data_IF_413758474142
#
_entry.id   IF_413758474142
#
_cell.length_a   1.000
_cell.length_b   1.000
_cell.length_c   1.000
_cell.angle_alpha   90.00
_cell.angle_beta   90.00
_cell.angle_gamma   90.00
#
_symmetry.space_group_name_H-M   'P 1'
#
loop_
_entity.id
_entity.type
_entity.pdbx_description
1 polymer ?
#
# COMPACT_ATOMS: atom_id res chain seq x y z
N UNK A 1 26.55 -0.35 61.02
CA UNK A 1 26.08 -0.21 58.82
C UNK A 1 26.90 -0.15 58.34
N UNK A 2 28.09 -0.36 58.02
CA UNK A 2 28.99 -0.43 57.13
C UNK A 2 28.49 0.06 55.87
N UNK A 3 28.71 1.47 55.18
CA UNK A 3 28.69 2.04 54.06
C UNK A 3 29.64 1.17 52.86
N UNK A 4 28.96 0.49 51.82
CA UNK A 4 30.09 0.11 50.96
C UNK A 4 29.93 1.34 49.67
N UNK A 5 31.50 2.12 49.97
CA UNK A 5 31.81 2.44 48.95
C UNK A 5 31.72 2.18 47.49
N UNK A 6 31.33 2.41 46.67
CA UNK A 6 31.38 1.79 45.42
C UNK A 6 32.50 3.10 44.36
N UNK A 7 33.46 1.91 43.57
CA UNK A 7 34.46 2.35 43.04
C UNK A 7 34.11 3.38 41.68
N UNK A 8 34.86 4.06 41.59
CA UNK A 8 34.92 4.95 39.90
C UNK A 8 34.71 3.51 39.04
N UNK A 9 36.08 2.76 39.09
CA UNK A 9 36.53 1.43 38.17
C UNK A 9 35.03 0.08 37.89
N UNK A 10 34.28 0.08 39.37
CA UNK A 10 33.56 -0.83 39.44
C UNK A 10 31.91 -0.37 38.47
N UNK A 11 31.96 1.09 38.30
CA UNK A 11 30.77 1.68 37.50
C UNK A 11 31.16 1.60 36.19
N UNK A 12 32.31 2.02 35.63
CA UNK A 12 33.29 2.03 34.55
C UNK A 12 33.18 0.83 33.61
N UNK A 13 33.28 -0.49 34.49
CA UNK A 13 33.20 -1.76 34.05
C UNK A 13 31.56 -2.32 33.33
N UNK A 14 31.07 -2.11 34.24
CA UNK A 14 29.65 -2.30 34.34
C UNK A 14 28.61 -1.23 33.13
N UNK A 15 28.79 0.15 33.06
CA UNK A 15 28.70 0.67 31.53
C UNK A 15 29.52 0.75 30.30
N UNK A 16 30.68 -0.40 30.48
CA UNK A 16 31.49 -0.77 29.34
C UNK A 16 30.87 -1.96 29.08
N UNK A 17 30.52 -3.35 29.71
CA UNK A 17 29.50 -3.73 29.25
C UNK A 17 28.31 -4.29 29.28
N UNK A 18 27.24 -3.08 29.27
CA UNK A 18 26.17 -2.63 28.52
C UNK A 18 26.40 -1.98 27.56
N UNK A 19 27.37 -1.20 27.43
CA UNK A 19 27.52 -0.47 25.71
C UNK A 19 28.15 -1.83 25.04
N UNK A 20 28.97 -2.40 25.07
CA UNK A 20 28.78 -3.81 24.30
C UNK A 20 27.79 -4.80 23.88
N UNK A 21 27.26 -5.19 24.89
CA UNK A 21 26.03 -5.74 24.32
C UNK A 21 24.77 -5.08 23.64
N UNK A 22 25.14 -3.74 24.02
CA UNK A 22 23.93 -3.06 23.38
C UNK A 22 24.15 -2.94 21.78
N UNK A 23 25.92 -2.58 21.91
CA UNK A 23 26.35 -2.32 20.49
C UNK A 23 25.82 -3.48 19.42
N UNK A 24 25.83 -4.89 20.28
CA UNK A 24 25.50 -6.24 19.81
C UNK A 24 23.89 -6.58 19.38
N UNK A 25 23.07 -5.72 20.01
CA UNK A 25 21.81 -6.03 20.01
C UNK A 25 21.02 -4.80 19.14
N UNK A 26 21.62 -3.60 19.03
CA UNK A 26 21.19 -2.62 17.71
C UNK A 26 20.81 -3.35 16.71
N UNK A 27 21.92 -3.39 16.05
CA UNK A 27 21.31 -4.20 14.34
C UNK A 27 20.43 -4.94 14.37
N UNK A 28 20.46 -6.24 15.16
CA UNK A 28 19.17 -6.73 15.70
C UNK A 28 18.01 -6.77 15.64
N UNK A 29 17.89 -5.41 16.76
CA UNK A 29 16.78 -4.95 16.71
C UNK A 29 15.79 -3.96 15.87
N UNK A 30 16.89 -3.63 14.49
CA UNK A 30 16.63 -2.74 13.47
C UNK A 30 15.81 -3.40 12.50
N UNK A 31 16.82 -4.87 12.31
CA UNK A 31 16.20 -5.63 11.49
C UNK A 31 14.79 -6.18 11.83
N UNK A 32 14.88 -6.74 13.36
CA UNK A 32 13.18 -7.31 13.81
C UNK A 32 12.35 -6.42 13.60
N UNK A 33 12.51 -4.90 14.04
CA UNK A 33 11.76 -3.74 13.52
C UNK A 33 11.40 -3.33 11.77
N UNK A 34 12.30 -3.78 11.08
CA UNK A 34 11.60 -3.38 10.00
C UNK A 34 10.85 -5.14 9.41
N UNK A 35 11.29 -5.99 9.51
CA UNK A 35 10.41 -7.29 9.64
C UNK A 35 9.09 -7.07 10.01
N UNK A 36 8.73 -6.78 10.99
CA UNK A 36 8.01 -6.27 12.03
C UNK A 36 6.86 -5.23 10.95
N UNK A 37 7.07 -4.24 10.52
CA UNK A 37 6.57 -3.12 9.88
C UNK A 37 6.69 -3.64 8.38
N UNK A 38 7.03 -4.72 7.97
CA UNK A 38 6.52 -5.13 6.57
C UNK A 38 5.67 -6.32 7.01
N UNK A 39 5.47 -7.17 7.95
CA UNK A 39 4.83 -7.80 8.00
C UNK A 39 3.01 -7.00 8.39
N UNK A 40 3.54 -6.07 9.27
CA UNK A 40 1.87 -5.12 9.26
C UNK A 40 1.75 -4.64 7.77
N UNK A 41 2.24 -4.42 6.80
CA UNK A 41 1.86 -3.68 5.63
C UNK A 41 0.65 -4.86 4.94
N UNK A 42 1.84 -6.07 5.41
CA UNK A 42 0.67 -7.05 4.17
C UNK A 42 -0.48 -7.61 5.25
N UNK A 43 -0.42 -7.35 5.89
CA UNK A 43 -1.38 -7.35 6.94
C UNK A 43 -2.57 -6.70 6.85
N UNK A 44 -2.55 -5.16 6.15
CA UNK A 44 -3.19 -4.64 5.96
C UNK A 44 -3.62 -4.60 4.35
N UNK A 45 -2.80 -4.66 3.53
CA UNK A 45 -3.04 -5.59 2.17
C UNK A 45 -3.96 -6.41 2.12
N UNK A 46 -3.59 -7.46 2.93
CA UNK A 46 -4.84 -8.57 2.89
C UNK A 46 -6.15 -8.38 3.58
N UNK A 47 -6.39 -7.37 4.25
CA UNK A 47 -7.83 -6.79 5.14
C UNK A 47 -8.29 -5.66 3.46
N UNK A 48 -7.14 -5.53 2.87
CA UNK A 48 -7.90 -4.36 1.61
C UNK A 48 -8.39 -5.78 0.64
N UNK A 49 -7.72 -6.58 0.22
CA UNK A 49 -8.31 -7.63 -0.18
C UNK A 49 -9.60 -8.01 -0.16
N UNK A 50 -9.62 -8.71 0.95
CA UNK A 50 -11.06 -9.06 1.77
C UNK A 50 -11.90 -8.02 1.67
N UNK A 51 -11.62 -6.89 1.58
CA UNK A 51 -12.88 -5.75 1.66
C UNK A 51 -13.07 -5.40 0.40
N UNK A 52 -12.16 -5.84 -0.75
CA UNK A 52 -12.52 -5.69 -2.45
C UNK A 52 -13.49 -6.35 -2.32
N UNK A 53 -13.44 -8.33 -1.70
CA UNK A 53 -13.83 -9.04 -2.21
C UNK A 53 -16.19 -8.76 -2.21
N UNK A 54 -15.54 -8.31 -0.60
CA UNK A 54 -17.26 -8.35 0.23
C UNK A 54 -17.46 -7.28 -1.11
N UNK A 55 -16.79 -5.85 -1.19
CA UNK A 55 -17.52 -5.02 -2.44
C UNK A 55 -17.93 -4.97 -3.53
N UNK A 56 -17.17 -6.59 -4.31
CA UNK A 56 -17.02 -6.84 -5.23
C UNK A 56 -18.73 -7.92 -5.19
N UNK A 57 -19.39 -8.40 -4.37
CA UNK A 57 -20.03 -9.12 -3.68
C UNK A 57 -21.36 -8.88 -3.76
N UNK A 58 -21.04 -7.26 -3.06
CA UNK A 58 -22.36 -6.07 -2.88
C UNK A 58 -23.06 -5.21 -4.64
N UNK A 59 -21.71 -5.35 -5.05
CA UNK A 59 -21.89 -4.71 -6.19
C UNK A 59 -21.63 -5.49 -7.81
N UNK A 60 -22.03 -6.63 -7.90
CA UNK A 60 -22.35 -6.76 -9.21
C UNK A 60 -20.89 -7.37 -9.76
N UNK A 61 -19.84 -7.43 -8.72
CA UNK A 61 -18.80 -8.23 -9.31
C UNK A 61 -17.64 -7.31 -9.55
N UNK A 62 -18.42 -6.39 -9.79
CA UNK A 62 -17.58 -4.75 -10.09
C UNK A 62 -16.44 -4.57 -9.37
N UNK A 63 -14.89 -4.14 -9.75
CA UNK A 63 -13.80 -4.07 -9.02
C UNK A 63 -13.96 -2.94 -8.86
N UNK A 64 -14.00 -2.37 -7.41
CA UNK A 64 -13.57 -0.59 -7.13
C UNK A 64 -12.76 0.29 -7.95
N UNK A 65 -13.42 1.32 -8.84
CA UNK A 65 -12.94 2.18 -9.48
C UNK A 65 -11.59 2.90 -8.91
N UNK A 66 -10.88 3.43 -9.65
CA UNK A 66 -9.66 3.81 -9.20
C UNK A 66 -10.04 5.24 -9.07
N UNK A 67 -10.57 6.19 -9.40
CA UNK A 67 -11.45 7.10 -9.37
C UNK A 67 -12.82 7.29 -9.42
N UNK A 68 -13.68 7.48 -8.38
CA UNK A 68 -14.77 7.42 -8.28
C UNK A 68 -15.99 7.99 -9.66
N UNK A 69 -16.62 7.37 -10.81
CA UNK A 69 -17.15 8.04 -11.70
C UNK A 69 -18.20 8.58 -11.28
N UNK A 70 -18.51 9.96 -12.08
CA UNK A 70 -19.53 10.71 -12.18
C UNK A 70 -20.14 11.47 -10.36
N UNK A 71 -19.84 11.16 -9.67
CA UNK A 71 -20.23 11.94 -8.42
C UNK A 71 -19.68 12.04 -7.17
N UNK A 72 -18.89 10.47 -7.44
CA UNK A 72 -17.67 10.56 -6.51
C UNK A 72 -16.19 10.45 -6.90
N UNK A 73 -15.91 11.78 -7.62
CA UNK A 73 -14.74 11.88 -7.95
C UNK A 73 -13.69 12.36 -7.32
N UNK A 74 -14.23 13.01 -6.18
CA UNK A 74 -13.36 13.38 -4.99
C UNK A 74 -12.75 12.42 -4.22
N UNK A 75 -13.26 11.11 -4.28
CA UNK A 75 -13.06 9.77 -3.14
C UNK A 75 -12.71 8.73 -3.99
N UNK A 76 -11.21 8.13 -4.09
CA UNK A 76 -10.74 6.80 -4.95
C UNK A 76 -11.32 5.64 -4.57
N UNK A 77 -10.96 4.84 -4.69
CA UNK A 77 -10.87 3.53 -4.10
C UNK A 77 -11.37 3.05 -2.92
N UNK A 78 -10.28 3.96 -2.32
CA UNK A 78 -10.22 3.90 -0.96
C UNK A 78 -11.68 4.28 -0.16
N UNK A 79 -12.43 5.17 -0.75
CA UNK A 79 -13.96 5.10 -0.04
C UNK A 79 -14.98 4.12 -0.02
N UNK A 80 -14.51 3.25 -1.21
CA UNK A 80 -15.77 2.34 -1.37
C UNK A 80 -15.25 0.84 -0.55
N UNK A 81 -14.63 0.64 0.11
CA UNK A 81 -13.71 -0.42 0.68
C UNK A 81 -13.46 0.04 2.10
N UNK A 82 -14.21 1.18 2.68
CA UNK A 82 -13.07 1.68 3.68
C UNK A 82 -14.67 1.07 4.84
N UNK A 83 -15.75 1.10 4.09
CA UNK A 83 -17.35 0.89 5.27
C UNK A 83 -16.19 -0.74 5.54
N UNK A 84 -15.85 -1.76 4.68
CA UNK A 84 -16.05 -3.37 4.66
C UNK A 84 -14.82 -3.81 5.51
N UNK A 85 -13.73 -2.66 5.46
CA UNK A 85 -12.86 -2.66 6.49
C UNK A 85 -12.75 -2.26 8.05
N UNK A 86 -13.46 -1.31 8.02
CA UNK A 86 -13.91 -0.91 9.88
C UNK A 86 -15.35 -1.60 10.58
N UNK A 87 -15.87 -2.43 9.34
CA UNK A 87 -17.17 -2.65 9.67
C UNK A 87 -18.22 -1.89 10.20
N UNK A 88 -17.73 -0.37 9.97
CA UNK A 88 -19.03 0.39 9.98
C UNK A 88 -20.10 0.33 9.01
N UNK A 89 -21.30 0.18 9.17
CA UNK A 89 -22.35 0.20 8.26
C UNK A 89 -22.50 1.73 7.70
N UNK A 90 -21.87 2.42 6.78
CA UNK A 90 -21.75 4.24 6.76
C UNK A 90 -22.95 4.31 5.67
N UNK A 91 -23.89 5.09 7.04
CA UNK A 91 -24.80 4.95 6.50
C UNK A 91 -25.32 6.64 5.42
N UNK A 92 -24.04 7.12 5.26
CA UNK A 92 -24.16 7.93 4.59
C UNK A 92 -22.73 8.54 3.43
N UNK A 93 -22.49 9.20 2.56
CA UNK A 93 -20.72 10.01 2.04
C UNK A 93 -19.67 10.03 3.39
N UNK A 94 -20.97 10.66 4.19
CA UNK A 94 -19.47 11.32 5.08
C UNK A 94 -19.21 10.76 6.10
N UNK A 95 -19.96 9.61 6.63
CA UNK A 95 -19.31 7.89 7.51
C UNK A 95 -17.93 7.70 6.54
N UNK A 96 -18.66 7.26 5.01
CA UNK A 96 -17.57 6.43 4.25
C UNK A 96 -16.24 7.59 4.35
N UNK A 97 -16.38 8.78 3.76
CA UNK A 97 -15.41 9.24 4.14
C UNK A 97 -14.59 9.61 5.32
N UNK A 98 -15.42 9.35 6.36
CA UNK A 98 -14.57 9.41 7.77
C UNK A 98 -13.70 8.24 8.12
N UNK A 99 -14.44 7.16 7.62
CA UNK A 99 -13.73 5.48 7.85
C UNK A 99 -12.53 5.52 6.35
N UNK A 100 -12.50 6.24 5.49
CA UNK A 100 -11.33 5.87 4.35
C UNK A 100 -10.56 7.24 4.53
N UNK A 101 -10.73 7.65 5.95
CA UNK A 101 -9.21 8.97 6.47
C UNK A 101 -8.96 7.93 7.47
N UNK A 102 -9.69 6.88 8.37
CA UNK A 102 -8.54 6.31 9.44
C UNK A 102 -7.36 5.44 8.92
N UNK A 103 -6.78 4.94 10.05
CA UNK A 103 -5.26 4.82 10.14
C UNK A 103 -5.49 3.25 8.86
N UNK A 104 -6.10 3.18 8.44
CA UNK A 104 -6.48 1.48 7.80
C UNK A 104 -5.64 1.31 6.33
N UNK A 105 -5.58 2.42 5.98
CA UNK A 105 -4.77 2.86 4.43
C UNK A 105 -2.87 3.29 4.54
N UNK A 106 -2.98 3.45 6.21
CA UNK A 106 -1.40 3.80 6.33
C UNK A 106 -0.41 2.30 6.45
N UNK A 107 0.35 2.27 5.67
CA UNK A 107 1.55 1.57 6.21
C UNK A 107 2.88 1.96 7.06
N UNK A 108 2.54 1.03 8.04
CA UNK A 108 3.68 0.92 9.27
C UNK A 108 5.20 1.13 8.54
N UNK A 109 5.73 1.18 7.69
CA UNK A 109 6.97 1.09 6.92
C UNK A 109 7.18 2.56 6.39
N UNK A 110 5.76 3.45 6.04
CA UNK A 110 6.60 5.17 5.50
C UNK A 110 6.09 5.94 6.86
N UNK A 111 6.43 6.84 6.61
CA UNK A 111 6.91 7.99 8.01
C UNK A 111 5.96 9.09 7.44
N UNK A 112 6.15 9.27 6.05
CA UNK A 112 5.53 10.42 5.54
C UNK A 112 3.43 10.32 6.02
N UNK A 113 3.11 11.19 6.47
CA UNK A 113 1.34 11.45 7.07
C UNK A 113 0.66 11.90 5.29
N UNK A 114 -0.79 11.20 5.69
CA UNK A 114 -1.48 11.74 5.05
C UNK A 114 -2.11 12.51 5.44
N UNK A 115 -2.48 13.51 4.66
CA UNK A 115 -2.99 15.26 4.67
C UNK A 115 -3.92 15.47 3.10
N UNK A 116 -5.04 15.48 3.65
CA UNK A 116 -6.27 15.34 2.23
C UNK A 116 -6.06 16.79 1.89
N UNK A 117 -6.22 17.63 2.86
CA UNK A 117 -6.78 19.05 2.65
C UNK A 117 -5.46 20.47 2.48
N UNK A 118 -4.16 19.72 3.04
CA UNK A 118 -3.16 20.73 2.53
C UNK A 118 -1.70 19.84 2.16
N UNK A 119 -2.01 19.04 1.20
CA UNK A 119 -1.13 18.19 0.63
C UNK A 119 -0.31 18.97 -0.06
N UNK A 120 1.21 18.52 0.27
CA UNK A 120 2.51 18.85 -0.62
C UNK A 120 3.04 18.02 -1.52
N UNK A 121 2.97 18.34 -2.32
CA UNK A 121 4.00 16.82 -3.34
C UNK A 121 5.07 16.57 -2.61
N UNK A 122 5.68 15.10 -2.55
CA UNK A 122 6.87 15.00 -1.99
C UNK A 122 6.68 14.72 -0.59
N UNK A 123 6.18 15.55 0.42
CA UNK A 123 6.17 15.84 1.94
C UNK A 123 5.22 14.52 2.38
N UNK A 124 3.71 14.65 1.69
CA UNK A 124 2.63 13.81 3.01
C UNK A 124 1.84 13.32 1.48
N UNK A 125 1.41 12.46 1.55
CA UNK A 125 0.43 11.60 0.93
C UNK A 125 -1.03 12.05 0.80
N UNK A 126 -1.56 12.32 -0.32
CA UNK A 126 -3.14 12.76 -0.51
C UNK A 126 -4.08 11.68 -0.14
N UNK A 127 -3.73 10.56 -0.46
CA UNK A 127 -5.19 9.79 -0.31
C UNK A 127 -4.22 8.45 0.99
N UNK A 128 -3.24 7.66 0.16
CA UNK A 128 -3.08 6.51 1.13
C UNK A 128 -1.82 6.18 0.62
N UNK A 129 -0.91 5.25 1.26
CA UNK A 129 -0.12 4.48 1.09
C UNK A 129 0.14 3.03 -0.07
N UNK A 130 -0.84 3.36 -0.22
CA UNK A 130 -1.42 2.15 -1.14
C UNK A 130 -1.81 2.83 -2.70
N UNK A 131 -1.64 1.82 -3.60
CA UNK A 131 -2.48 2.48 -5.17
C UNK A 131 -2.73 1.35 -5.64
N UNK A 132 -3.78 1.77 -6.62
CA UNK A 132 -4.32 0.84 -7.34
C UNK A 132 -3.80 0.36 -9.04
N UNK A 133 -4.46 -0.75 -9.42
CA UNK A 133 -4.10 -1.15 -10.64
C UNK A 133 -5.08 -0.30 -11.31
N UNK A 134 -4.68 0.95 -12.37
CA UNK A 134 -6.08 1.39 -12.90
C UNK A 134 -6.41 0.31 -14.61
N UNK A 135 -5.55 -0.87 -14.45
CA UNK A 135 -5.61 -1.33 -16.01
C UNK A 135 -6.73 -2.54 -15.14
N UNK A 136 -7.12 -2.59 -14.07
CA UNK A 136 -8.10 -3.17 -13.47
C UNK A 136 -9.25 -2.53 -12.72
N UNK A 137 -9.32 -1.56 -12.53
CA UNK A 137 -10.20 -0.56 -11.46
C UNK A 137 -10.57 0.74 -12.57
N UNK A 138 -9.83 0.98 -14.03
CA UNK A 138 -9.95 2.20 -14.36
C UNK A 138 -9.67 3.24 -14.09
N UNK A 139 -9.63 4.39 -14.77
CA UNK A 139 -8.85 5.44 -14.71
C UNK A 139 -9.93 6.33 -15.73
N UNK A 140 -10.48 7.27 -15.30
CA UNK A 140 -11.45 8.44 -16.06
C UNK A 140 -10.64 9.01 -16.79
N UNK A 141 -9.12 9.64 -16.92
CA UNK A 141 -8.63 9.64 -17.60
C UNK A 141 -8.15 9.00 -18.90
N UNK A 142 -8.03 7.60 -18.98
CA UNK A 142 -7.61 7.12 -19.94
C UNK A 142 -8.60 5.82 -20.72
N UNK A 143 -10.02 6.53 -20.19
CA UNK A 143 -11.07 5.59 -20.77
C UNK A 143 -11.55 5.75 -22.22
N UNK A 144 -10.86 6.76 -22.64
CA UNK A 144 -10.41 6.42 -24.57
C UNK A 144 -10.08 5.31 -24.97
N UNK A 145 -8.70 4.81 -24.37
CA UNK A 145 -8.68 3.31 -24.56
C UNK A 145 -8.66 2.46 -23.48
N UNK A 146 -9.66 1.35 -24.20
CA UNK A 146 -10.48 0.38 -23.13
C UNK A 146 -9.58 -0.39 -22.81
N UNK A 147 -8.05 0.04 -22.37
CA UNK A 147 -7.25 -0.98 -21.64
C UNK A 147 -7.41 -0.14 -20.18
N UNK A 148 -7.62 0.60 -19.56
CA UNK A 148 -8.16 1.45 -18.65
C UNK A 148 -9.88 2.01 -17.52
N UNK A 149 -10.32 0.31 -18.50
CA UNK A 149 -11.96 0.77 -17.78
C UNK A 149 -12.14 -0.08 -16.43
N UNK A 150 -12.95 -0.05 -15.72
CA UNK A 150 -13.16 -1.23 -14.42
C UNK A 150 -14.12 -2.14 -15.42
N UNK A 151 -13.27 -3.06 -14.69
CA UNK A 151 -13.83 -4.79 -14.63
C UNK A 151 -14.33 -5.40 -13.66
N UNK A 152 -15.08 -6.53 -13.76
CA UNK A 152 -15.21 -7.28 -13.32
C UNK A 152 -14.60 -8.54 -12.78
N UNK A 153 -15.16 -9.19 -11.62
CA UNK A 153 -14.16 -10.56 -11.18
C UNK A 153 -14.05 -11.60 -12.37
N UNK A 154 -15.32 -11.72 -13.08
CA UNK A 154 -15.65 -12.90 -14.47
C UNK A 154 -14.53 -12.47 -15.58
N UNK A 155 -13.77 -11.32 -15.38
CA UNK A 155 -12.86 -10.99 -16.68
C UNK A 155 -11.49 -11.33 -16.12
N UNK A 156 -11.44 -11.55 -14.39
CA UNK A 156 -10.11 -12.00 -14.29
C UNK A 156 -9.74 -13.74 -14.85
N UNK A 157 -9.29 -14.15 -15.78
CA UNK A 157 -8.81 -15.61 -15.80
C UNK A 157 -7.46 -16.01 -15.13
N UNK A 158 -6.80 -15.48 -14.20
CA UNK A 158 -5.94 -15.48 -12.95
C UNK A 158 -6.11 -14.56 -12.15
N UNK A 159 -6.75 -14.82 -11.06
CA UNK A 159 -6.78 -13.84 -9.92
C UNK A 159 -5.95 -14.08 -8.96
N UNK A 160 -4.85 -14.95 -9.09
CA UNK A 160 -3.63 -15.35 -8.01
C UNK A 160 -2.28 -14.62 -8.87
N UNK A 161 -2.62 -14.32 -10.20
CA UNK A 161 -1.39 -13.63 -10.85
C UNK A 161 -1.65 -11.89 -11.19
N UNK A 162 -3.44 -11.45 -10.99
CA UNK A 162 -3.48 -10.32 -11.20
C UNK A 162 -3.32 -9.41 -10.10
N UNK A 163 -2.20 -8.36 -10.18
CA UNK A 163 -1.45 -7.53 -9.08
C UNK A 163 -3.22 -6.56 -9.30
N UNK A 164 -3.63 -6.14 -8.32
CA UNK A 164 -4.57 -5.49 -7.54
C UNK A 164 -4.12 -3.99 -6.60
N UNK A 165 -3.34 -4.00 -5.67
CA UNK A 165 -2.92 -3.42 -4.64
C UNK A 165 -1.29 -3.40 -4.41
N UNK A 166 -1.10 -2.46 -4.69
CA UNK A 166 0.66 -2.03 -4.24
C UNK A 166 1.18 -1.16 -3.33
N UNK A 167 2.49 -1.30 -2.79
CA UNK A 167 2.74 0.23 -2.04
C UNK A 167 2.31 1.23 -2.75
N UNK A 168 2.82 2.14 -2.58
CA UNK A 168 2.77 3.79 -3.23
C UNK A 168 3.56 4.72 -2.86
N UNK A 169 4.42 4.85 -3.92
CA UNK A 169 5.35 6.19 -3.85
C UNK A 169 4.90 7.81 -4.22
N UNK A 170 3.73 7.47 -5.63
CA UNK A 170 3.19 9.02 -5.37
C UNK A 170 2.18 9.16 -4.62
N UNK A 171 2.48 10.70 -4.16
CA UNK A 171 1.87 11.26 -2.81
C UNK A 171 0.75 11.83 -3.52
N UNK A 172 0.42 12.31 -4.68
CA UNK A 172 -0.80 12.83 -5.32
C UNK A 172 -1.18 12.40 -5.73
N UNK A 173 -1.12 10.78 -6.47
CA UNK A 173 -2.16 9.97 -7.07
C UNK A 173 -2.75 8.40 -6.05
N UNK A 174 -3.55 7.69 -6.30
CA UNK A 174 -4.45 6.60 -5.54
C UNK A 174 -4.38 5.59 -6.66
N UNK A 175 -3.89 5.57 -7.89
CA UNK A 175 -4.10 4.60 -9.03
C UNK A 175 -2.69 4.59 -9.89
N UNK A 176 -2.09 3.64 -10.31
CA UNK A 176 -1.22 3.50 -11.21
C UNK A 176 -1.48 2.57 -12.75
N UNK A 177 -0.89 3.25 -13.54
CA UNK A 177 -1.05 2.97 -14.80
C UNK A 177 1.37 2.26 -14.68
N UNK A 178 1.92 2.82 -14.30
CA UNK A 178 3.29 2.31 -14.37
C UNK A 178 3.69 1.99 -13.48
N UNK A 179 4.47 0.77 -12.97
CA UNK A 179 5.60 0.35 -11.84
C UNK A 179 6.53 1.23 -11.51
N UNK A 180 6.75 2.21 -12.02
CA UNK A 180 7.79 3.11 -11.38
C UNK A 180 6.74 3.86 -10.23
N UNK A 181 5.72 4.02 -10.31
CA UNK A 181 5.12 4.60 -9.00
C UNK A 181 4.85 3.58 -7.85
N UNK A 182 5.26 2.62 -7.78
CA UNK A 182 5.27 1.70 -6.71
C UNK A 182 6.46 1.92 -6.21
N UNK A 183 6.13 1.91 -4.17
CA UNK A 183 7.03 2.01 -3.50
C UNK A 183 7.44 0.99 -2.88
N UNK A 184 9.06 0.69 -3.18
CA UNK A 184 9.83 -0.11 -2.95
C UNK A 184 10.88 -0.08 -1.63
N UNK A 185 9.58 0.53 -0.35
CA UNK A 185 10.25 0.54 0.91
C UNK A 185 10.53 -0.19 1.83
N UNK A 186 9.96 -1.60 1.43
CA UNK A 186 10.48 -2.81 2.23
C UNK A 186 11.79 -2.96 2.23
N UNK A 187 12.97 -2.53 1.44
CA UNK A 187 14.12 -3.21 1.16
C UNK A 187 14.82 -1.83 2.04
N UNK A 188 14.70 -1.08 2.42
CA UNK A 188 15.14 0.27 3.13
C UNK A 188 14.91 1.13 2.33
N UNK A 189 14.66 1.39 1.30
CA UNK A 189 14.84 2.40 0.18
C UNK A 189 13.24 3.19 -0.22
N UNK A 190 13.23 3.99 0.61
CA UNK A 190 12.23 4.79 0.33
C UNK A 190 12.51 5.87 -0.31
N UNK A 191 11.91 6.18 -1.70
CA UNK A 191 12.35 7.06 -2.57
C UNK A 191 11.62 8.27 -2.38
N UNK A 192 12.10 9.58 -2.45
CA UNK A 192 12.03 10.86 -2.24
C UNK A 192 11.67 11.64 -3.43
N UNK A 193 11.85 11.02 -4.86
CA UNK A 193 12.42 11.45 -6.20
C UNK A 193 11.73 10.25 -6.63
N UNK A 194 10.53 10.34 -7.80
CA UNK A 194 9.93 9.47 -8.59
C UNK A 194 11.16 9.34 -9.79
N UNK A 195 11.83 10.45 -10.13
CA UNK A 195 12.94 10.13 -11.27
C UNK A 195 14.15 9.21 -10.88
N UNK A 196 14.35 8.68 -9.71
CA UNK A 196 15.02 8.32 -9.51
C UNK A 196 14.03 6.44 -9.70
N UNK A 197 15.18 5.61 -10.92
CA UNK A 197 14.53 4.38 -11.01
C UNK A 197 15.25 3.49 -10.06
N UNK A 198 14.35 2.43 -9.16
CA UNK A 198 14.41 1.73 -8.31
C UNK A 198 15.44 0.67 -9.01
N UNK A 199 16.03 0.02 -7.86
CA UNK A 199 17.18 -0.78 -8.25
C UNK A 199 16.73 -2.20 -8.23
N UNK A 200 16.84 -3.40 -8.97
CA UNK A 200 16.33 -4.88 -9.37
C UNK A 200 16.14 -5.73 -7.82
N UNK A 201 16.93 -4.93 -6.23
CA UNK A 201 16.61 -6.07 -5.32
C UNK A 201 15.86 -4.47 -4.78
N UNK A 202 15.14 -3.54 -4.49
CA UNK A 202 13.98 -2.91 -4.15
C UNK A 202 12.97 -3.55 -4.26
N UNK A 203 12.26 -3.87 -2.61
CA UNK A 203 11.21 -4.68 -2.53
C UNK A 203 9.72 -3.62 -2.93
N UNK A 204 8.81 -4.14 -3.13
CA UNK A 204 7.13 -3.98 -2.55
C UNK A 204 6.70 -4.76 -2.23
N UNK A 205 5.15 -4.70 -1.53
CA UNK A 205 4.01 -5.54 -1.33
C UNK A 205 3.30 -5.27 -1.99
N UNK A 206 2.66 -6.38 -3.00
CA UNK A 206 2.00 -6.62 -3.83
C UNK A 206 0.54 -7.54 -3.26
N UNK A 207 -0.54 -6.77 -3.86
CA UNK A 207 -1.91 -7.55 -3.37
C UNK A 207 -2.37 -8.11 -4.40
N UNK A 208 -2.95 -9.40 -4.86
CA UNK A 208 -3.40 -9.97 -6.37
C UNK A 208 -4.81 -9.93 -6.25
N UNK A 209 -5.77 -9.92 -6.66
CA UNK A 209 -7.08 -9.51 -6.58
C UNK A 209 -7.70 -10.86 -6.07
N UNK A 210 -6.80 -12.20 -6.36
CA UNK A 210 -7.46 -13.21 -5.58
C UNK A 210 -6.83 -13.49 -3.97
N UNK A 211 -6.62 -11.94 -3.24
CA UNK A 211 -6.03 -11.87 -2.02
C UNK A 211 -5.05 -12.55 -1.72
N UNK A 212 -4.20 -13.23 -2.40
CA UNK A 212 -2.71 -13.52 -1.89
C UNK A 212 -1.89 -11.78 -2.13
N UNK A 213 -1.03 -12.14 -0.99
CA UNK A 213 0.10 -11.01 -0.68
C UNK A 213 1.22 -11.55 -0.55
N UNK A 214 2.39 -11.05 -1.66
CA UNK A 214 3.46 -11.32 -2.24
C UNK A 214 4.84 -9.95 -1.76
N UNK A 215 5.85 -9.74 -1.52
CA UNK A 215 6.84 -9.32 -1.67
C UNK A 215 7.71 -9.37 -3.16
N UNK A 216 7.28 -8.34 -4.04
CA UNK A 216 7.68 -8.46 -5.13
C UNK A 216 8.93 -7.39 -5.48
N UNK A 217 10.29 -7.89 -6.30
CA UNK A 217 11.09 -6.89 -6.80
C UNK A 217 10.76 -5.98 -7.66
N UNK A 218 11.66 -5.00 -8.10
CA UNK A 218 11.16 -3.75 -8.95
C UNK A 218 11.54 -4.61 -10.44
N UNK A 219 12.81 -5.53 -10.64
CA UNK A 219 12.64 -5.90 -11.92
C UNK A 219 11.28 -7.04 -12.32
N UNK A 220 10.57 -7.68 -11.41
CA UNK A 220 9.88 -8.61 -11.46
C UNK A 220 8.26 -7.94 -11.53
N UNK A 221 8.02 -6.53 -11.41
CA UNK A 221 7.18 -6.09 -12.04
C UNK A 221 7.28 -5.18 -12.78
N UNK A 222 8.44 -4.40 -13.10
CA UNK A 222 8.98 -3.43 -14.22
C UNK A 222 8.41 -3.66 -15.52
N UNK A 223 8.46 -4.70 -15.69
CA UNK A 223 7.59 -5.12 -17.55
C UNK A 223 6.35 -4.92 -17.13
N UNK A 224 5.88 -4.05 -18.39
CA UNK A 224 4.55 -3.77 -18.43
C UNK A 224 3.40 -4.49 -18.25
N UNK A 225 3.64 -5.64 -18.85
CA UNK A 225 2.78 -7.10 -18.89
C UNK A 225 2.85 -7.68 -17.23
N UNK A 226 3.14 -6.95 -16.50
CA UNK A 226 2.78 -7.58 -15.31
C UNK A 226 2.02 -6.95 -14.41
N UNK A 227 1.51 -6.03 -14.84
CA UNK A 227 0.20 -4.76 -14.37
C UNK A 227 -1.07 -5.81 -15.19
N UNK A 228 -0.68 -6.08 -16.33
CA UNK A 228 -1.91 -6.56 -17.13
C UNK A 228 -1.82 -8.07 -17.43
N UNK A 229 -1.26 -9.05 -16.19
CA UNK A 229 -1.19 -10.51 -16.26
C UNK A 229 -2.22 -10.75 -15.50
N UNK A 230 -2.77 -12.12 -16.01
CA UNK A 230 -4.24 -12.77 -14.98
C UNK A 230 -5.26 -11.60 -15.94
N UNK A 231 -5.16 -10.99 -17.20
CA UNK A 231 -6.84 -10.54 -17.64
C UNK A 231 -6.44 -10.21 -18.73
N UNK A 232 -7.53 -9.98 -19.54
CA UNK A 232 -7.18 -9.55 -20.99
C UNK A 232 -7.84 -7.80 -21.15
N UNK A 233 -6.80 -6.86 -21.22
CA UNK A 233 -6.68 -5.33 -20.79
C UNK A 233 -7.09 -4.86 -22.26
N UNK A 234 -7.92 -5.56 -23.44
CA UNK A 234 -7.47 -4.94 -24.75
C UNK A 234 -9.37 -5.43 -25.20
N UNK A 235 -9.65 -6.46 -24.42
CA UNK A 235 -10.99 -6.49 -24.33
C UNK A 235 -11.92 -5.78 -23.41
N UNK A 236 -12.82 -4.70 -23.94
CA UNK A 236 -13.90 -3.90 -23.04
C UNK A 236 -15.03 -4.22 -23.70
N UNK A 237 -16.05 -4.61 -22.02
CA UNK A 237 -17.73 -3.63 -22.09
C UNK A 237 -16.88 -2.28 -21.30
N UNK A 238 -17.97 -1.81 -21.66
CA UNK A 238 -18.01 -0.37 -20.77
C UNK A 238 -19.32 -0.72 -19.98
N UNK A 239 -18.36 -0.30 -18.89
CA UNK A 239 -19.42 0.00 -17.60
C UNK A 239 -20.69 1.02 -17.35
N UNK A 240 -21.75 0.38 -16.96
CA UNK A 240 -22.97 1.14 -17.24
C UNK A 240 -22.72 2.72 -16.26
#
# INVERSE_FOLDING_TARGET
MKKRSFTLIELLVVIAIIAILAAMLLPALSAARARAKDAGCKSILKQMGTSTLLYCDDNKEWIPPANGSTNFAAYGWQFLIAPYMSGLQAKNDNEKLLASRGQVFLCPGEARPINYSGHKVGVDYKWSHYTINCYLSGKKQFEKNNAHRVRTLGEITDASKAIYLLDNENTGENGIIYSSYASYRHSGNSRTDLTVIPKDSDMTNVLYIGGNVESRNYGSIFAWNHLVVGFDYTKGAVAP
#
